data_IF_455497137459
#
_entry.id   IF_455497137459
#
_cell.length_a   1.000
_cell.length_b   1.000
_cell.length_c   1.000
_cell.angle_alpha   90.00
_cell.angle_beta   90.00
_cell.angle_gamma   90.00
#
_symmetry.space_group_name_H-M   'P 1'
#
loop_
_entity.id
_entity.type
_entity.pdbx_description
1 polymer ?
#
# COMPACT_ATOMS: atom_id res chain seq x y z
N UNK A 1 3.95 -13.26 -15.52
CA UNK A 1 5.23 -13.61 -15.92
C UNK A 1 5.72 -15.27 -15.80
N UNK A 2 5.33 -15.98 -14.53
CA UNK A 2 5.45 -17.05 -15.15
C UNK A 2 4.81 -17.86 -15.90
N UNK A 3 3.57 -17.86 -16.03
CA UNK A 3 2.86 -18.78 -17.18
C UNK A 3 3.57 -18.17 -18.57
N UNK A 4 4.02 -17.28 -19.37
CA UNK A 4 4.54 -17.44 -20.36
C UNK A 4 5.99 -17.81 -20.58
N UNK A 5 6.94 -17.84 -19.84
CA UNK A 5 8.13 -18.61 -19.66
C UNK A 5 7.45 -20.25 -19.31
N UNK A 6 6.96 -20.54 -18.85
CA UNK A 6 6.54 -22.08 -18.44
C UNK A 6 6.17 -22.31 -19.98
N UNK A 7 5.03 -21.79 -20.75
CA UNK A 7 4.61 -22.13 -21.69
C UNK A 7 5.63 -21.91 -22.65
N UNK A 8 6.75 -21.40 -23.13
CA UNK A 8 8.04 -21.07 -23.67
C UNK A 8 8.79 -22.62 -23.33
N UNK A 9 9.23 -23.11 -21.98
CA UNK A 9 9.53 -23.99 -22.11
C UNK A 9 9.11 -25.65 -22.54
N UNK A 10 7.75 -25.61 -22.16
CA UNK A 10 6.72 -26.87 -22.69
C UNK A 10 7.12 -26.59 -23.78
N UNK A 11 7.11 -25.62 -24.96
CA UNK A 11 7.60 -25.88 -26.51
C UNK A 11 8.78 -26.67 -26.95
N UNK A 12 9.66 -26.35 -26.12
CA UNK A 12 11.20 -26.58 -26.03
C UNK A 12 11.13 -28.23 -25.52
N UNK A 13 10.54 -28.38 -24.74
CA UNK A 13 10.55 -30.00 -23.79
C UNK A 13 9.89 -30.67 -24.79
N UNK A 14 8.72 -30.75 -25.68
CA UNK A 14 7.86 -30.88 -26.98
C UNK A 14 8.71 -31.48 -28.26
N UNK A 15 9.64 -30.52 -28.37
CA UNK A 15 10.86 -30.79 -29.65
C UNK A 15 11.47 -32.29 -29.92
N UNK A 16 11.96 -32.30 -28.27
CA UNK A 16 13.01 -34.11 -27.82
C UNK A 16 11.57 -35.03 -28.40
N UNK A 17 10.71 -34.74 -27.63
CA UNK A 17 9.43 -36.01 -27.50
C UNK A 17 9.23 -36.56 -29.15
N UNK A 18 8.73 -35.24 -29.89
CA UNK A 18 8.26 -35.49 -31.14
C UNK A 18 8.88 -35.92 -32.07
N UNK A 19 10.56 -35.84 -32.07
CA UNK A 19 11.61 -36.56 -32.80
C UNK A 19 11.54 -37.69 -32.62
N UNK A 20 11.79 -38.30 -31.03
CA UNK A 20 11.89 -39.06 -30.87
C UNK A 20 10.45 -40.18 -31.46
N UNK A 21 9.63 -39.35 -31.48
CA UNK A 21 8.30 -40.23 -32.19
C UNK A 21 8.73 -40.14 -33.41
N UNK A 22 9.11 -39.25 -34.39
CA UNK A 22 9.30 -39.51 -35.67
C UNK A 22 10.67 -40.37 -35.80
N UNK A 23 11.94 -40.42 -34.85
CA UNK A 23 12.57 -41.75 -34.95
C UNK A 23 12.15 -43.35 -35.05
N UNK A 24 11.13 -43.32 -33.86
CA UNK A 24 10.44 -44.08 -34.41
C UNK A 24 9.31 -45.02 -35.46
N UNK A 25 9.11 -44.05 -35.66
CA UNK A 25 7.88 -44.35 -36.86
C UNK A 25 8.18 -44.39 -38.30
N UNK A 26 9.39 -44.23 -38.58
CA UNK A 26 10.44 -43.96 -39.92
C UNK A 26 10.08 -44.85 -40.52
N UNK A 27 9.86 -46.10 -40.58
CA UNK A 27 9.46 -47.20 -41.69
C UNK A 27 7.92 -47.12 -41.64
N UNK A 28 7.28 -46.52 -41.44
CA UNK A 28 5.48 -46.45 -41.62
C UNK A 28 4.86 -45.41 -42.27
N UNK A 29 5.60 -44.48 -42.62
CA UNK A 29 5.58 -43.16 -43.30
C UNK A 29 4.99 -43.36 -44.95
N UNK A 30 3.64 -42.88 -45.24
CA UNK A 30 3.44 -42.97 -46.34
C UNK A 30 4.35 -42.19 -47.34
N UNK A 31 4.70 -42.06 -48.74
CA UNK A 31 5.74 -41.60 -49.88
C UNK A 31 5.64 -39.90 -49.45
N UNK A 32 6.37 -39.23 -49.29
CA UNK A 32 6.30 -37.87 -49.06
C UNK A 32 6.04 -37.07 -47.62
N UNK A 33 5.35 -38.11 -46.48
CA UNK A 33 4.87 -37.55 -45.75
C UNK A 33 5.82 -37.51 -44.45
N UNK A 34 6.95 -38.52 -44.76
CA UNK A 34 8.04 -38.22 -43.80
C UNK A 34 9.52 -36.92 -43.93
N UNK A 35 8.86 -36.47 -45.03
CA UNK A 35 9.71 -34.97 -45.51
C UNK A 35 8.36 -33.86 -44.76
N UNK A 36 7.88 -33.98 -44.96
CA UNK A 36 6.50 -32.86 -44.47
C UNK A 36 6.57 -33.22 -42.97
N UNK A 37 6.58 -34.29 -42.11
CA UNK A 37 7.15 -34.78 -40.89
C UNK A 37 8.07 -34.02 -40.17
N UNK A 38 9.24 -34.33 -40.54
CA UNK A 38 10.88 -33.25 -40.12
C UNK A 38 10.86 -31.93 -40.50
N UNK A 39 10.26 -31.50 -42.43
CA UNK A 39 9.62 -29.96 -41.88
C UNK A 39 9.26 -29.68 -41.31
N UNK A 40 7.88 -30.00 -40.64
CA UNK A 40 6.80 -29.11 -39.52
C UNK A 40 7.45 -29.24 -38.37
N UNK A 41 8.81 -30.59 -37.75
CA UNK A 41 9.03 -30.61 -36.46
C UNK A 41 10.53 -29.45 -36.50
N UNK A 42 11.17 -29.49 -38.00
CA UNK A 42 11.93 -28.45 -38.28
C UNK A 42 11.63 -27.00 -37.72
N UNK A 43 10.63 -26.30 -38.27
CA UNK A 43 9.40 -25.00 -38.01
C UNK A 43 9.49 -25.13 -36.46
N UNK A 44 9.12 -26.39 -36.13
CA UNK A 44 8.55 -26.28 -35.07
C UNK A 44 9.71 -26.36 -33.61
N UNK A 45 11.07 -26.41 -34.10
CA UNK A 45 12.25 -26.41 -33.25
C UNK A 45 13.01 -24.97 -33.37
N UNK A 46 12.42 -24.13 -34.78
CA UNK A 46 13.34 -23.06 -34.96
C UNK A 46 12.22 -21.95 -33.74
N UNK A 47 10.74 -21.75 -34.13
CA UNK A 47 9.80 -21.06 -33.32
C UNK A 47 9.71 -21.45 -32.34
N UNK A 48 10.11 -22.38 -31.61
CA UNK A 48 10.37 -22.60 -30.13
C UNK A 48 11.54 -22.02 -29.79
N UNK A 49 12.50 -22.09 -30.51
CA UNK A 49 14.13 -21.51 -30.08
C UNK A 49 13.76 -19.83 -30.20
N UNK A 50 13.56 -19.39 -31.46
CA UNK A 50 12.78 -17.71 -31.29
C UNK A 50 11.64 -17.24 -30.35
N UNK A 51 10.60 -17.91 -29.84
CA UNK A 51 9.93 -17.48 -28.83
C UNK A 51 10.48 -17.68 -27.41
N UNK A 52 11.34 -18.47 -27.28
CA UNK A 52 12.07 -18.81 -25.82
C UNK A 52 12.38 -17.60 -25.99
N UNK A 53 13.64 -16.82 -25.91
CA UNK A 53 14.17 -15.16 -25.80
C UNK A 53 13.39 -14.13 -25.69
N UNK A 54 12.29 -14.28 -26.57
CA UNK A 54 11.26 -13.25 -26.85
C UNK A 54 10.21 -12.96 -25.41
N UNK A 55 10.07 -14.41 -24.43
CA UNK A 55 9.44 -15.14 -23.77
C UNK A 55 10.31 -13.94 -22.72
N UNK A 56 11.23 -13.52 -22.36
CA UNK A 56 11.76 -12.72 -21.62
C UNK A 56 12.09 -11.34 -21.80
N UNK A 57 11.80 -10.85 -22.99
CA UNK A 57 11.85 -9.31 -22.93
C UNK A 57 10.72 -9.01 -23.07
N UNK A 58 10.53 -7.32 -22.29
CA UNK A 58 8.91 -6.54 -21.89
C UNK A 58 8.39 -6.68 -22.85
N UNK A 59 8.79 -6.70 -24.17
CA UNK A 59 7.83 -6.98 -25.02
C UNK A 59 6.93 -7.66 -25.35
N UNK A 60 7.24 -9.04 -25.20
CA UNK A 60 6.14 -10.36 -24.87
C UNK A 60 5.77 -9.99 -24.06
N UNK A 61 5.65 -8.79 -22.44
CA UNK A 61 4.15 -8.72 -21.90
C UNK A 61 3.26 -8.22 -22.31
N UNK A 62 3.50 -7.57 -23.73
CA UNK A 62 2.23 -7.30 -24.62
C UNK A 62 1.37 -8.52 -25.09
N UNK A 63 -0.21 -8.32 -24.83
CA UNK A 63 -1.34 -9.17 -25.28
C UNK A 63 -0.71 -9.62 -26.70
N UNK A 64 0.16 -8.50 -27.27
CA UNK A 64 0.25 -9.17 -28.43
C UNK A 64 1.61 -10.59 -28.51
N UNK A 65 2.33 -10.76 -27.64
CA UNK A 65 3.47 -11.33 -27.92
C UNK A 65 2.41 -13.02 -27.20
N UNK A 66 1.74 -13.08 -26.70
CA UNK A 66 0.71 -13.64 -26.19
C UNK A 66 0.04 -14.13 -27.10
N UNK A 67 -0.16 -13.44 -28.11
CA UNK A 67 -1.24 -14.17 -29.38
C UNK A 67 -0.53 -14.56 -30.18
N UNK A 68 1.01 -14.30 -30.42
CA UNK A 68 1.56 -14.40 -31.71
C UNK A 68 1.62 -15.92 -31.13
N UNK A 69 2.57 -16.41 -29.92
CA UNK A 69 2.91 -17.72 -29.47
C UNK A 69 1.69 -18.46 -29.46
N UNK A 70 0.49 -18.08 -29.16
CA UNK A 70 -0.72 -19.31 -29.50
C UNK A 70 -1.32 -19.69 -30.68
N UNK A 71 -1.25 -18.53 -31.57
CA UNK A 71 -1.08 -18.64 -33.48
C UNK A 71 0.12 -19.57 -33.62
N UNK A 72 1.14 -19.24 -33.42
CA UNK A 72 2.30 -20.63 -33.95
C UNK A 72 2.18 -21.96 -33.58
N UNK A 73 1.13 -22.38 -31.58
CA UNK A 73 0.68 -23.14 -31.54
C UNK A 73 -0.25 -23.89 -32.12
N UNK A 74 -0.87 -23.03 -32.35
CA UNK A 74 -2.48 -23.35 -32.99
C UNK A 74 -1.91 -23.97 -34.28
N UNK A 75 -1.19 -23.26 -35.07
CA UNK A 75 -0.84 -23.36 -36.71
C UNK A 75 0.02 -25.07 -36.64
N UNK A 76 1.07 -24.83 -35.91
CA UNK A 76 1.51 -25.95 -35.83
C UNK A 76 0.73 -27.17 -35.35
N UNK A 77 -0.37 -27.17 -34.22
CA UNK A 77 -0.66 -28.39 -33.70
C UNK A 77 -1.67 -28.95 -35.08
N UNK A 78 -2.14 -27.56 -35.71
CA UNK A 78 -2.90 -28.09 -37.25
C UNK A 78 -2.22 -28.89 -37.93
N UNK A 79 -0.99 -28.45 -38.68
CA UNK A 79 -0.13 -29.09 -39.14
C UNK A 79 0.41 -30.15 -39.03
N UNK A 80 0.79 -30.68 -37.79
CA UNK A 80 1.11 -32.08 -37.37
C UNK A 80 -0.08 -32.77 -37.30
N UNK A 81 -1.46 -32.29 -36.71
CA UNK A 81 -2.75 -33.21 -37.20
C UNK A 81 -2.84 -33.77 -38.73
N UNK A 82 -2.29 -33.14 -39.59
CA UNK A 82 -2.79 -33.01 -40.88
C UNK A 82 -1.71 -34.08 -41.38
N UNK A 83 -0.46 -33.94 -41.08
CA UNK A 83 1.04 -34.93 -41.71
C UNK A 83 0.85 -36.11 -40.84
N UNK A 84 0.61 -36.76 -39.60
CA UNK A 84 0.09 -37.56 -38.77
C UNK A 84 -1.40 -38.20 -39.24
N UNK A 85 -1.94 -37.54 -40.26
CA UNK A 85 -3.37 -38.09 -40.28
C UNK A 85 -3.84 -39.49 -40.59
N UNK A 86 -2.16 -40.61 -40.94
CA UNK A 86 -2.46 -41.56 -41.06
C UNK A 86 -2.50 -42.25 -40.48
N UNK A 87 -2.03 -42.08 -39.25
CA UNK A 87 -1.98 -42.87 -37.81
C UNK A 87 -3.22 -43.38 -37.34
N UNK A 88 -3.33 -44.55 -37.01
CA UNK A 88 -4.60 -45.21 -36.32
C UNK A 88 -4.40 -44.49 -34.43
N UNK A 89 -5.30 -44.39 -34.27
CA UNK A 89 -5.70 -43.76 -32.97
C UNK A 89 -5.36 -42.03 -32.70
N UNK A 90 -4.48 -41.60 -33.54
CA UNK A 90 -4.44 -39.89 -34.24
C UNK A 90 -4.39 -39.72 -32.75
N UNK A 91 -2.96 -39.90 -31.83
CA UNK A 91 -2.48 -39.14 -30.88
C UNK A 91 -2.61 -37.82 -31.02
N UNK A 92 -1.73 -37.48 -32.00
CA UNK A 92 -1.38 -35.84 -32.02
C UNK A 92 -2.15 -35.05 -32.09
N UNK A 93 -3.65 -35.43 -32.27
CA UNK A 93 -5.39 -34.66 -32.07
C UNK A 93 -5.10 -34.41 -30.77
N UNK A 94 -4.55 -34.95 -29.36
CA UNK A 94 -5.02 -34.33 -28.69
C UNK A 94 -3.81 -33.08 -27.87
N UNK A 95 -3.19 -32.73 -28.98
CA UNK A 95 -2.35 -31.43 -29.03
C UNK A 95 -3.10 -30.11 -29.02
N UNK A 96 -4.75 -30.09 -29.88
CA UNK A 96 -5.94 -29.07 -29.86
C UNK A 96 -5.81 -29.12 -28.26
N UNK A 97 -6.03 -29.96 -27.55
CA UNK A 97 -6.47 -29.46 -25.69
C UNK A 97 -5.09 -28.44 -24.97
N UNK A 98 -3.91 -29.12 -25.84
CA UNK A 98 -3.10 -28.40 -25.15
C UNK A 98 -3.26 -26.85 -25.67
N UNK A 99 -3.30 -26.70 -26.69
CA UNK A 99 -3.19 -25.13 -27.14
C UNK A 99 -4.97 -24.67 -26.72
N UNK A 100 -5.87 -25.14 -26.13
CA UNK A 100 -7.43 -24.51 -25.97
C UNK A 100 -7.30 -24.62 -24.38
N UNK A 101 -6.01 -25.50 -23.68
CA UNK A 101 -5.53 -24.95 -22.00
C UNK A 101 -4.46 -23.56 -22.47
N UNK A 102 -3.83 -23.49 -23.53
CA UNK A 102 -2.89 -22.19 -23.38
C UNK A 102 -3.94 -20.99 -23.42
N UNK A 103 -4.72 -21.29 -24.26
CA UNK A 103 -5.75 -20.08 -24.65
C UNK A 103 -6.22 -19.68 -23.35
N UNK A 104 -7.07 -20.64 -22.76
CA UNK A 104 -7.59 -20.34 -21.41
C UNK A 104 -6.67 -20.23 -20.17
N UNK A 105 -5.56 -20.12 -20.43
CA UNK A 105 -4.67 -19.65 -19.29
C UNK A 105 -4.00 -18.21 -19.72
N UNK A 106 -3.97 -17.81 -20.91
CA UNK A 106 -3.60 -16.44 -21.31
C UNK A 106 -4.89 -15.82 -21.33
N UNK A 107 -6.07 -15.79 -21.88
CA UNK A 107 -7.24 -14.88 -21.99
C UNK A 107 -8.42 -15.77 -21.44
N UNK A 108 -8.49 -16.50 -20.42
CA UNK A 108 -9.57 -16.76 -19.66
C UNK A 108 -10.17 -17.57 -20.56
N UNK A 109 -11.33 -17.83 -20.11
CA UNK A 109 -12.94 -18.56 -20.78
C UNK A 109 -13.11 -18.17 -21.84
N UNK A 110 -12.85 -16.99 -22.46
CA UNK A 110 -12.66 -16.37 -23.90
C UNK A 110 -12.10 -17.09 -24.69
N UNK A 111 -10.85 -17.14 -24.27
CA UNK A 111 -9.51 -17.57 -25.04
C UNK A 111 -9.21 -19.07 -25.59
N UNK A 112 -10.39 -20.10 -24.24
CA UNK A 112 -10.48 -21.46 -24.32
C UNK A 112 -11.09 -21.70 -25.55
N UNK A 113 -12.33 -20.80 -25.26
CA UNK A 113 -13.54 -21.13 -26.42
C UNK A 113 -13.25 -20.98 -27.08
N UNK A 114 -12.55 -19.64 -27.82
CA UNK A 114 -12.45 -19.13 -29.41
C UNK A 114 -11.43 -20.17 -29.99
N UNK A 115 -10.45 -20.72 -29.28
CA UNK A 115 -9.68 -21.82 -29.93
C UNK A 115 -10.74 -23.58 -29.67
N UNK A 116 -11.18 -23.40 -28.85
CA UNK A 116 -11.84 -24.92 -28.92
C UNK A 116 -12.80 -24.78 -30.25
N UNK A 117 -13.77 -23.43 -30.45
CA UNK A 117 -14.63 -23.44 -31.74
C UNK A 117 -13.71 -23.44 -32.86
N UNK A 118 -12.63 -22.14 -32.86
CA UNK A 118 -11.68 -22.37 -34.09
C UNK A 118 -11.13 -23.98 -34.31
N UNK A 119 -11.27 -25.01 -33.67
CA UNK A 119 -10.57 -26.15 -33.89
C UNK A 119 -11.60 -26.98 -34.68
N UNK A 120 -13.16 -26.53 -34.87
CA UNK A 120 -14.25 -27.28 -35.08
C UNK A 120 -13.94 -27.11 -36.83
N UNK A 121 -13.41 -26.76 -37.37
CA UNK A 121 -12.86 -26.75 -38.73
C UNK A 121 -12.15 -27.37 -39.54
N UNK A 122 -11.23 -27.53 -38.36
CA UNK A 122 -9.56 -27.78 -38.73
C UNK A 122 -9.79 -29.64 -38.15
N UNK A 123 -10.82 -29.78 -37.32
CA UNK A 123 -11.16 -31.33 -37.19
C UNK A 123 -11.80 -31.95 -38.25
N UNK A 124 -12.48 -31.21 -38.95
CA UNK A 124 -13.54 -31.45 -39.84
C UNK A 124 -12.44 -31.43 -41.23
N UNK A 125 -11.96 -30.78 -41.16
CA UNK A 125 -11.02 -31.13 -42.63
C UNK A 125 -10.07 -31.68 -42.56
N UNK A 126 -9.41 -31.94 -41.54
CA UNK A 126 -8.31 -33.22 -41.59
C UNK A 126 -9.07 -34.48 -41.09
N UNK A 127 -10.56 -34.74 -41.14
CA UNK A 127 -11.49 -36.19 -41.29
C UNK A 127 -11.23 -36.02 -42.10
N UNK A 128 -12.31 -35.00 -43.23
CA UNK A 128 -12.30 -34.94 -44.73
C UNK A 128 -10.86 -35.47 -45.48
N UNK A 129 -9.46 -35.29 -45.23
CA UNK A 129 -8.62 -35.19 -45.95
C UNK A 129 -8.00 -36.64 -45.31
N UNK A 130 -8.25 -36.96 -44.59
CA UNK A 130 -7.91 -38.27 -43.90
C UNK A 130 -8.89 -39.41 -44.99
N UNK A 131 -9.56 -39.17 -44.65
CA UNK A 131 -10.76 -40.13 -45.81
C UNK A 131 -10.45 -40.17 -47.10
N UNK A 132 -9.99 -39.13 -47.75
CA UNK A 132 -10.12 -38.96 -49.35
C UNK A 132 -8.46 -39.24 -49.19
N UNK A 133 -7.55 -39.01 -48.71
CA UNK A 133 -6.13 -39.35 -48.98
C UNK A 133 -5.85 -41.39 -48.20
N UNK A 134 -6.32 -41.41 -47.41
CA UNK A 134 -6.00 -42.58 -46.46
C UNK A 134 -7.32 -43.80 -46.67
N UNK A 135 -8.29 -43.33 -47.19
CA UNK A 135 -9.48 -43.85 -47.52
C UNK A 135 -10.23 -44.60 -46.34
N UNK A 136 -9.28 -44.09 -44.83
CA UNK A 136 -10.60 -43.64 -43.71
C UNK A 136 -11.85 -43.49 -43.85
N UNK A 137 -12.90 -44.34 -43.05
CA UNK A 137 -14.16 -43.89 -42.61
C UNK A 137 -14.54 -42.55 -41.67
N UNK A 138 -15.29 -41.74 -42.72
CA UNK A 138 -15.55 -40.64 -41.89
C UNK A 138 -16.27 -40.61 -40.32
N UNK A 139 -15.41 -40.66 -38.83
CA UNK A 139 -16.12 -40.75 -37.97
C UNK A 139 -16.74 -39.20 -37.07
N UNK A 140 -17.56 -38.81 -37.26
CA UNK A 140 -18.75 -37.33 -36.85
C UNK A 140 -18.12 -37.50 -35.02
N UNK A 141 -18.87 -38.29 -34.62
CA UNK A 141 -19.14 -39.03 -32.99
C UNK A 141 -17.64 -38.07 -32.41
N UNK A 142 -16.34 -39.02 -33.17
CA UNK A 142 -14.89 -38.22 -32.63
C UNK A 142 -14.54 -36.80 -32.93
N UNK A 143 -15.57 -36.08 -33.65
CA UNK A 143 -14.93 -34.37 -33.99
C UNK A 143 -15.71 -33.94 -32.66
N UNK A 144 -17.07 -34.36 -32.75
CA UNK A 144 -18.42 -34.08 -31.70
C UNK A 144 -17.64 -34.02 -30.57
N UNK A 145 -17.18 -35.30 -29.98
CA UNK A 145 -16.49 -35.59 -28.08
C UNK A 145 -15.70 -34.72 -28.38
N UNK A 146 -14.34 -34.57 -29.56
CA UNK A 146 -13.27 -33.80 -28.83
C UNK A 146 -13.54 -32.05 -28.92
N UNK A 147 -14.42 -31.67 -29.62
CA UNK A 147 -15.18 -30.22 -29.45
C UNK A 147 -15.69 -29.94 -28.17
N UNK A 148 -16.77 -30.99 -27.86
CA UNK A 148 -17.40 -30.90 -26.58
C UNK A 148 -16.14 -30.89 -25.49
N UNK A 149 -15.11 -32.01 -25.10
CA UNK A 149 -14.22 -31.94 -24.30
C UNK A 149 -13.57 -30.58 -24.46
N UNK A 150 -12.90 -29.96 -25.41
CA UNK A 150 -12.36 -28.92 -26.02
C UNK A 150 -13.00 -27.69 -24.94
N UNK A 151 -14.25 -27.34 -25.53
CA UNK A 151 -15.28 -26.63 -25.02
C UNK A 151 -15.20 -26.70 -23.45
N UNK A 152 -15.78 -27.53 -22.36
CA UNK A 152 -15.60 -27.68 -21.41
C UNK A 152 -14.14 -27.49 -20.78
N UNK A 153 -13.11 -27.75 -21.10
CA UNK A 153 -11.62 -27.30 -20.67
C UNK A 153 -11.32 -26.23 -21.13
N UNK A 154 -11.60 -25.57 -21.54
CA UNK A 154 -11.66 -23.96 -21.96
C UNK A 154 -12.77 -22.86 -21.13
N UNK A 155 -13.59 -23.70 -20.78
CA UNK A 155 -14.28 -23.14 -19.58
C UNK A 155 -13.86 -22.89 -18.26
N UNK A 156 -13.77 -24.02 -17.63
CA UNK A 156 -13.34 -24.95 -16.73
C UNK A 156 -11.76 -24.00 -16.27
N UNK A 157 -11.22 -24.21 -17.12
CA UNK A 157 -9.74 -23.45 -17.45
C UNK A 157 -9.79 -21.98 -17.19
N UNK A 158 -10.57 -20.99 -18.06
CA UNK A 158 -10.60 -20.25 -18.17
C UNK A 158 -11.31 -19.88 -16.74
N UNK A 159 -11.98 -20.16 -16.28
CA UNK A 159 -13.44 -19.51 -14.70
C UNK A 159 -12.21 -19.96 -13.46
N UNK A 160 -11.35 -21.38 -13.84
CA UNK A 160 -10.35 -21.39 -12.52
C UNK A 160 -9.55 -20.15 -12.20
N UNK A 161 -9.36 -19.40 -13.76
CA UNK A 161 -7.55 -18.68 -13.59
C UNK A 161 -8.47 -17.35 -13.59
N UNK A 162 -9.95 -17.17 -14.09
CA UNK A 162 -10.82 -16.07 -13.82
C UNK A 162 -10.49 -15.66 -12.03
N UNK A 163 -11.12 -16.56 -11.55
CA UNK A 163 -11.22 -16.56 -9.81
C UNK A 163 -10.05 -16.43 -9.20
N UNK A 164 -9.02 -17.25 -9.69
CA UNK A 164 -7.76 -17.27 -8.70
C UNK A 164 -7.64 -15.79 -8.82
N UNK A 165 -7.39 -14.79 -10.36
CA UNK A 165 -6.96 -13.76 -10.52
C UNK A 165 -7.80 -12.51 -9.21
N UNK A 166 -8.57 -12.46 -9.28
CA UNK A 166 -9.75 -12.20 -8.26
C UNK A 166 -9.63 -12.08 -7.02
N UNK A 167 -9.71 -13.58 -6.47
CA UNK A 167 -9.10 -14.20 -5.30
C UNK A 167 -7.74 -13.19 -5.33
N UNK A 168 -6.38 -12.79 -6.02
CA UNK A 168 -5.47 -12.51 -5.61
C UNK A 168 -5.25 -10.70 -5.53
N UNK A 169 -6.29 -10.32 -6.69
CA UNK A 169 -6.68 -9.13 -6.75
C UNK A 169 -7.08 -8.75 -5.36
N UNK A 170 -8.52 -9.14 -4.73
CA UNK A 170 -9.17 -8.86 -3.31
C UNK A 170 -7.71 -9.09 -2.07
N UNK A 171 -6.63 -10.29 -2.08
CA UNK A 171 -6.17 -10.12 -1.30
C UNK A 171 -4.80 -9.19 -1.15
N UNK A 172 -4.51 -8.79 -2.01
CA UNK A 172 -3.64 -7.51 -2.60
C UNK A 172 -4.56 -6.14 -1.70
N UNK A 173 -5.73 -6.11 -2.24
CA UNK A 173 -6.36 -4.74 -1.47
C UNK A 173 -6.50 -5.08 -0.02
N UNK A 174 -7.06 -5.89 0.34
CA UNK A 174 -6.95 -6.24 2.03
C UNK A 174 -5.61 -6.14 2.38
N UNK A 175 -4.46 -6.55 1.82
CA UNK A 175 -3.32 -6.47 2.68
C UNK A 175 -2.75 -4.96 2.89
N UNK A 176 -3.30 -3.99 1.57
CA UNK A 176 -2.72 -2.26 1.47
C UNK A 176 -3.88 -1.60 2.37
N UNK A 177 -4.75 -2.44 2.69
CA UNK A 177 -6.43 -1.51 3.77
C UNK A 177 -5.44 -2.00 4.83
N UNK A 178 -5.16 -3.33 5.10
CA UNK A 178 -4.31 -3.51 6.38
C UNK A 178 -3.10 -2.91 7.03
N UNK A 179 -2.36 -2.45 6.10
CA UNK A 179 -1.09 -1.78 6.46
C UNK A 179 -1.68 -0.47 6.57
N UNK A 180 -2.17 0.35 5.90
CA UNK A 180 -2.67 1.57 6.23
C UNK A 180 -3.46 1.84 7.41
N UNK A 181 -3.98 0.93 8.24
CA UNK A 181 -5.10 1.12 9.12
C UNK A 181 -4.16 1.11 10.34
N UNK A 182 -2.76 -0.02 9.97
CA UNK A 182 -1.90 -0.47 11.26
C UNK A 182 -0.97 0.96 11.29
N UNK A 183 -0.49 1.63 10.30
CA UNK A 183 0.03 2.69 10.31
C UNK A 183 -0.89 3.45 11.09
N UNK A 184 -2.00 4.21 10.84
CA UNK A 184 -2.83 5.12 11.63
C UNK A 184 -3.08 4.66 12.62
N UNK A 185 -3.01 3.35 13.65
CA UNK A 185 -2.93 3.09 14.58
C UNK A 185 -1.99 3.19 15.41
N UNK A 186 -0.76 2.73 14.64
CA UNK A 186 0.66 3.42 15.20
C UNK A 186 1.09 4.46 15.70
N UNK A 187 0.60 5.37 14.67
CA UNK A 187 0.70 7.00 14.59
C UNK A 187 -0.14 7.16 15.85
N UNK A 188 -1.13 6.90 16.46
CA UNK A 188 -2.49 7.03 17.67
C UNK A 188 -1.85 6.20 19.09
N UNK A 189 -1.11 5.65 18.73
CA UNK A 189 -0.12 5.08 19.59
C UNK A 189 1.05 5.44 20.09
N UNK A 190 1.55 6.44 19.42
CA UNK A 190 2.48 7.25 19.72
C UNK A 190 2.46 8.37 20.40
N UNK A 191 1.25 9.15 19.65
CA UNK A 191 0.63 10.52 20.27
C UNK A 191 0.40 10.38 21.39
N UNK A 192 -0.52 9.23 21.95
CA UNK A 192 -1.15 8.73 23.35
C UNK A 192 0.04 8.33 24.47
N UNK A 193 1.04 7.38 23.51
CA UNK A 193 2.36 7.29 24.59
C UNK A 193 2.85 8.66 24.96
N UNK A 194 3.59 9.42 24.14
CA UNK A 194 4.21 11.18 23.79
C UNK A 194 2.87 11.99 25.07
N UNK A 195 1.70 11.60 24.98
CA UNK A 195 0.67 12.63 25.81
C UNK A 195 0.80 12.21 27.19
N UNK A 196 1.11 10.58 27.21
CA UNK A 196 1.26 10.18 28.77
C UNK A 196 2.41 10.33 29.64
N UNK A 197 3.64 10.19 28.54
CA UNK A 197 4.99 10.76 29.57
C UNK A 197 4.93 12.28 29.85
N UNK A 198 4.23 13.43 29.13
CA UNK A 198 4.13 14.46 29.46
C UNK A 198 3.14 14.65 30.95
N UNK A 199 2.21 13.55 30.96
CA UNK A 199 1.58 13.88 31.65
C UNK A 199 1.90 13.21 33.09
N UNK A 200 2.56 12.36 33.35
CA UNK A 200 3.68 11.64 33.92
C UNK A 200 4.68 12.33 34.66
N UNK A 201 5.30 13.41 33.73
CA UNK A 201 6.12 14.33 34.40
C UNK A 201 5.22 15.33 35.14
N UNK A 202 4.22 15.79 34.53
CA UNK A 202 3.79 16.75 35.62
C UNK A 202 3.43 16.54 37.14
N UNK A 203 3.07 14.50 37.02
CA UNK A 203 3.38 14.27 37.77
C UNK A 203 4.20 13.71 39.24
N UNK A 204 5.57 14.08 38.62
CA UNK A 204 6.64 13.67 39.21
C UNK A 204 7.45 14.23 40.15
N UNK A 205 6.86 15.46 40.56
CA UNK A 205 7.76 16.33 41.62
C UNK A 205 6.08 17.22 41.85
N UNK A 206 6.03 17.33 43.69
CA UNK A 206 4.97 18.02 44.51
C UNK A 206 5.68 19.50 44.07
N UNK A 207 6.81 20.30 43.47
CA UNK A 207 7.11 21.24 43.23
C UNK A 207 6.74 21.94 41.94
N UNK A 208 6.11 23.08 41.79
CA UNK A 208 5.57 23.50 40.67
C UNK A 208 6.56 24.13 39.54
N UNK A 209 7.66 24.02 40.07
CA UNK A 209 8.88 24.50 38.90
C UNK A 209 9.43 23.20 38.42
N UNK A 210 9.92 22.09 39.15
CA UNK A 210 10.17 20.74 38.73
C UNK A 210 9.15 20.51 37.55
N UNK A 211 8.05 20.52 38.38
CA UNK A 211 7.11 19.62 37.21
C UNK A 211 6.96 20.05 36.22
N UNK A 212 6.84 21.44 35.90
CA UNK A 212 6.94 22.12 34.73
C UNK A 212 8.29 22.23 33.81
N UNK A 213 9.14 22.35 34.63
CA UNK A 213 10.82 22.11 33.40
C UNK A 213 10.37 20.32 33.35
N UNK A 214 10.30 19.38 33.74
CA UNK A 214 10.26 18.01 33.26
C UNK A 214 8.99 17.85 32.14
N UNK A 215 8.26 18.41 32.54
CA UNK A 215 7.28 18.62 31.04
C UNK A 215 7.39 19.63 30.17
N UNK A 216 8.17 20.36 30.09
CA UNK A 216 8.13 21.03 28.60
C UNK A 216 9.25 20.48 28.37
N UNK A 217 10.66 19.41 28.93
CA UNK A 217 11.34 18.84 28.47
C UNK A 217 10.40 17.64 27.50
N UNK A 218 9.72 17.08 28.38
CA UNK A 218 8.90 15.78 27.33
C UNK A 218 8.40 16.53 26.09
N UNK A 219 7.47 17.34 26.36
CA UNK A 219 6.56 18.36 25.30
C UNK A 219 7.90 18.56 24.19
N UNK A 220 9.03 18.46 24.38
CA UNK A 220 9.59 18.79 23.01
C UNK A 220 9.95 17.72 22.14
N UNK A 221 9.30 16.44 22.38
CA UNK A 221 9.56 15.22 21.69
C UNK A 221 8.13 15.22 21.25
N UNK A 222 7.07 16.53 21.14
CA UNK A 222 5.68 15.71 21.43
C UNK A 222 5.19 17.02 20.07
N UNK A 223 5.38 18.11 20.62
CA UNK A 223 5.60 19.12 19.94
C UNK A 223 6.26 20.17 19.36
N UNK A 224 7.38 20.04 18.25
CA UNK A 224 8.31 20.17 18.44
C UNK A 224 8.34 22.26 18.51
N UNK A 225 9.05 23.18 18.86
CA UNK A 225 8.96 24.50 19.67
C UNK A 225 10.87 24.94 18.87
N UNK A 226 10.67 26.09 19.24
CA UNK A 226 11.56 26.79 19.24
C UNK A 226 11.46 27.32 20.40
N UNK A 227 11.00 28.11 21.16
CA UNK A 227 10.50 28.26 22.53
C UNK A 227 8.84 27.84 23.22
N UNK A 228 9.09 27.48 24.52
CA UNK A 228 8.12 27.11 25.14
C UNK A 228 7.91 28.62 26.59
N UNK A 229 6.35 28.69 27.12
CA UNK A 229 6.35 28.88 28.30
C UNK A 229 4.83 28.36 29.01
N UNK A 230 5.34 28.10 30.07
CA UNK A 230 3.90 28.03 31.18
C UNK A 230 4.12 29.36 32.28
N UNK A 231 2.49 30.33 32.19
CA UNK A 231 2.59 31.16 32.97
C UNK A 231 1.41 30.69 33.70
N UNK A 232 1.38 31.25 34.88
CA UNK A 232 -0.02 31.02 35.56
C UNK A 232 -0.32 32.82 35.90
N UNK A 233 -1.90 32.79 36.13
CA UNK A 233 -2.57 33.58 36.02
C UNK A 233 -2.81 34.30 37.67
N UNK A 234 -2.08 35.61 37.60
CA UNK A 234 -2.08 36.31 39.61
C UNK A 234 -3.20 37.06 39.24
N UNK A 235 -3.66 38.13 40.03
CA UNK A 235 -4.67 38.88 40.26
C UNK A 235 -4.84 40.41 39.50
N UNK A 236 -3.74 40.72 38.79
CA UNK A 236 -3.59 41.64 38.05
C UNK A 236 -2.38 41.36 36.64
N UNK A 237 -2.42 40.20 36.58
CA UNK A 237 -1.63 39.75 35.33
C UNK A 237 -1.30 37.88 35.54
N UNK A 238 0.31 37.42 34.17
CA UNK A 238 0.17 36.80 34.69
C UNK A 238 1.83 36.28 35.11
N UNK A 239 2.55 35.37 35.60
CA UNK A 239 3.73 35.14 36.24
C UNK A 239 4.36 33.82 35.24
N UNK A 240 5.17 34.28 34.48
CA UNK A 240 5.64 32.88 33.69
C UNK A 240 6.54 32.15 34.97
N UNK A 241 6.27 30.69 35.07
CA UNK A 241 6.81 29.34 36.01
C UNK A 241 8.06 28.80 35.35
N UNK A 242 8.24 28.80 34.26
CA UNK A 242 8.79 27.60 33.28
C UNK A 242 9.28 28.26 31.68
N UNK A 243 10.49 28.10 31.33
CA UNK A 243 10.31 28.48 29.97
C UNK A 243 11.62 27.73 29.49
N UNK A 244 11.72 27.14 28.38
CA UNK A 244 12.81 26.60 27.35
C UNK A 244 12.73 27.40 25.94
N UNK A 245 14.05 26.93 25.19
CA UNK A 245 14.46 27.76 24.06
C UNK A 245 14.44 29.15 23.92
N UNK A 246 14.38 29.82 22.56
CA UNK A 246 14.68 31.10 22.42
C UNK A 246 14.57 31.86 23.55
N UNK A 247 15.62 32.96 23.79
CA UNK A 247 15.56 34.07 24.54
C UNK A 247 15.05 33.56 26.07
N UNK A 248 15.06 32.03 26.78
CA UNK A 248 14.80 31.87 28.26
C UNK A 248 14.94 32.47 28.80
N UNK A 249 16.16 33.15 29.36
CA UNK A 249 16.63 33.48 30.29
C UNK A 249 16.78 35.40 30.02
N UNK A 250 16.47 35.58 28.77
CA UNK A 250 16.66 37.00 28.46
C UNK A 250 15.56 37.72 28.05
N UNK A 251 14.45 37.18 28.06
CA UNK A 251 13.05 37.72 27.52
C UNK A 251 11.82 37.04 28.11
N UNK A 252 11.31 37.72 29.14
CA UNK A 252 10.51 36.84 29.80
C UNK A 252 10.76 35.62 30.54
N UNK A 253 11.56 35.29 31.13
CA UNK A 253 12.16 34.12 31.70
C UNK A 253 11.84 33.81 33.33
N UNK A 254 11.78 32.45 34.16
CA UNK A 254 11.04 32.09 34.98
C UNK A 254 10.94 33.45 35.98
N UNK A 255 9.37 33.88 36.35
CA UNK A 255 9.38 34.78 37.66
C UNK A 255 9.06 36.34 37.19
N UNK A 256 9.09 36.31 35.81
CA UNK A 256 8.42 37.73 34.82
C UNK A 256 6.98 37.64 35.19
N UNK A 257 6.46 39.13 35.17
CA UNK A 257 5.26 39.50 35.00
C UNK A 257 4.94 40.06 33.88
N UNK A 258 4.21 39.90 33.38
CA UNK A 258 3.37 39.88 32.31
C UNK A 258 1.49 40.84 32.48
N UNK A 259 1.80 42.02 32.17
CA UNK A 259 -0.06 42.47 32.15
C UNK A 259 -0.92 42.10 31.44
N UNK A 260 -1.56 41.66 31.91
CA UNK A 260 -3.03 41.35 31.43
C UNK A 260 -3.81 42.17 30.07
N UNK A 261 -3.78 43.16 30.62
CA UNK A 261 -4.38 44.15 29.65
C UNK A 261 -3.88 44.61 28.17
N UNK A 262 -4.25 44.69 27.20
CA UNK A 262 -3.66 44.85 26.07
C UNK A 262 -2.73 43.26 25.62
N UNK A 263 -2.52 42.24 26.17
CA UNK A 263 -1.88 41.28 26.18
C UNK A 263 -3.23 40.01 25.23
N UNK A 264 -1.81 39.05 24.50
CA UNK A 264 -3.01 37.86 24.44
C UNK A 264 -3.52 37.14 25.06
N UNK A 265 -3.42 37.59 26.28
CA UNK A 265 -4.11 36.72 27.44
C UNK A 265 -4.98 36.97 27.67
N UNK A 266 -6.00 37.94 26.76
CA UNK A 266 -7.18 38.18 27.51
C UNK A 266 -8.14 37.24 26.94
N UNK A 267 -7.74 36.80 25.47
CA UNK A 267 -8.50 36.16 24.63
C UNK A 267 -8.20 34.66 25.97
N UNK A 268 -7.18 34.32 26.53
CA UNK A 268 -6.98 32.96 26.79
C UNK A 268 -7.54 32.91 28.22
N UNK A 269 -7.81 33.82 29.13
CA UNK A 269 -8.74 33.84 30.12
C UNK A 269 -10.15 33.69 29.87
N UNK A 270 -10.72 34.14 28.35
CA UNK A 270 -11.91 33.67 28.52
C UNK A 270 -12.00 31.73 27.78
N UNK A 271 -10.66 31.34 28.05
CA UNK A 271 -10.81 29.55 27.29
C UNK A 271 -10.26 29.72 26.55
N UNK A 272 -10.42 30.66 25.19
CA UNK A 272 -10.08 30.07 23.74
C UNK A 272 -8.77 29.91 23.86
N UNK A 273 -8.31 28.66 22.72
CA UNK A 273 -6.36 28.53 22.21
C UNK A 273 -6.78 29.48 21.02
N UNK A 274 -5.61 30.01 21.44
CA UNK A 274 -5.33 31.20 20.04
C UNK A 274 -4.13 30.74 19.51
N UNK A 275 -4.40 30.44 18.07
CA UNK A 275 -3.04 30.38 17.21
C UNK A 275 -2.94 31.53 16.72
N UNK A 276 -1.33 32.10 16.47
CA UNK A 276 -0.89 33.11 15.74
C UNK A 276 -0.03 32.78 14.62
N UNK A 277 -0.66 32.55 13.64
CA UNK A 277 -0.05 32.12 12.04
C UNK A 277 1.23 33.04 11.87
N UNK A 278 1.00 34.13 12.13
CA UNK A 278 2.27 35.31 11.90
C UNK A 278 2.21 36.35 12.78
N UNK A 279 2.96 36.82 13.46
CA UNK A 279 3.00 37.22 15.04
C UNK A 279 4.36 38.81 14.32
N UNK A 280 3.04 40.05 15.13
CA UNK A 280 3.96 41.53 14.59
C UNK A 280 1.85 42.07 13.97
N UNK A 281 2.85 43.07 14.14
CA UNK A 281 1.64 44.48 13.84
C UNK A 281 1.44 45.53 15.20
N UNK A 282 1.94 45.18 16.09
CA UNK A 282 1.54 46.03 16.84
C UNK A 282 0.31 45.83 17.41
N UNK A 283 -0.25 44.16 17.53
CA UNK A 283 -1.62 43.46 18.08
C UNK A 283 -1.21 43.85 19.35
N UNK A 284 0.01 42.90 20.08
CA UNK A 284 -0.21 42.66 21.39
C UNK A 284 1.56 42.92 22.08
N UNK A 285 1.23 43.69 23.33
CA UNK A 285 2.94 43.95 23.36
C UNK A 285 3.88 43.40 23.79
N UNK A 286 3.42 42.00 23.80
CA UNK A 286 4.88 40.95 24.05
C UNK A 286 5.31 40.16 22.53
N UNK A 287 4.70 40.35 21.67
CA UNK A 287 4.83 39.89 20.09
C UNK A 287 6.74 40.60 19.49
N UNK A 288 6.57 42.03 19.79
CA UNK A 288 7.55 42.53 19.28
C UNK A 288 8.86 41.81 20.20
N UNK A 289 9.02 41.75 21.46
CA UNK A 289 10.42 40.63 21.49
C UNK A 289 10.41 39.14 21.43
N UNK A 290 9.20 38.58 20.59
CA UNK A 290 9.08 37.18 20.38
C UNK A 290 9.69 36.97 18.87
N UNK A 291 9.87 38.54 17.92
CA UNK A 291 10.01 38.95 17.09
C UNK A 291 11.74 39.01 16.93
N UNK A 292 11.90 39.57 17.63
CA UNK A 292 13.19 40.05 17.83
C UNK A 292 14.37 38.51 18.42
N UNK A 293 13.51 37.44 18.83
CA UNK A 293 14.17 36.32 19.49
C UNK A 293 13.81 35.37 17.96
N UNK A 294 13.51 35.79 16.39
CA UNK A 294 13.50 35.39 15.48
C UNK A 294 12.10 34.30 15.29
N UNK A 295 11.35 34.34 16.62
CA UNK A 295 10.06 33.65 16.60
C UNK A 295 8.66 34.55 15.83
N UNK A 296 7.96 33.46 14.83
CA UNK A 296 7.28 33.94 13.82
C UNK A 296 5.59 33.57 13.96
N UNK A 297 5.58 32.45 14.71
CA UNK A 297 3.88 31.86 15.07
C UNK A 297 4.30 31.45 16.38
N UNK A 298 2.71 31.17 17.04
CA UNK A 298 2.48 30.87 18.05
C UNK A 298 1.23 30.09 18.65
N UNK A 299 1.12 28.99 19.64
CA UNK A 299 -0.41 28.85 19.85
C UNK A 299 0.15 29.02 21.35
N UNK A 300 -1.16 29.57 21.57
CA UNK A 300 -1.63 30.17 23.45
C UNK A 300 -2.29 29.15 23.78
N UNK A 301 -2.60 27.94 24.73
CA UNK A 301 -3.87 27.33 24.84
C UNK A 301 -3.68 27.68 26.65
N UNK A 302 -5.09 27.89 26.92
CA UNK A 302 -5.28 27.96 28.62
C UNK A 302 -5.25 26.89 29.31
N UNK A 303 -4.57 26.96 30.67
CA UNK A 303 -4.50 25.99 31.85
C UNK A 303 -6.33 26.08 32.40
N UNK A 304 -6.56 25.38 31.39
CA UNK A 304 -8.09 25.10 32.03
C UNK A 304 -8.45 24.31 33.09
N UNK A 305 -9.38 24.42 34.30
CA UNK A 305 -9.46 24.01 35.41
C UNK A 305 -10.95 24.36 35.37
N UNK A 306 -11.74 23.31 35.02
CA UNK A 306 -13.28 23.58 34.71
C UNK A 306 -13.64 24.71 33.93
N UNK A 307 -14.31 25.69 34.55
CA UNK A 307 -14.81 26.61 33.70
C UNK A 307 -13.70 28.07 33.91
N UNK A 308 -12.61 27.44 34.75
CA UNK A 308 -11.72 28.87 34.99
C UNK A 308 -10.37 28.47 34.58
N UNK A 309 -9.87 29.81 33.57
CA UNK A 309 -8.76 29.89 33.19
C UNK A 309 -7.47 29.73 34.57
N UNK A 310 -6.62 29.03 34.54
CA UNK A 310 -5.39 29.91 35.80
C UNK A 310 -4.07 30.34 35.11
N UNK A 311 -4.05 30.27 33.80
CA UNK A 311 -3.02 29.83 33.53
C UNK A 311 -2.74 29.88 31.78
N UNK A 312 -1.99 29.76 31.07
CA UNK A 312 -1.51 29.55 30.08
C UNK A 312 -0.69 28.79 29.43
N UNK A 313 -0.29 27.70 28.37
CA UNK A 313 0.83 27.17 28.24
C UNK A 313 1.02 27.47 26.54
N UNK A 314 2.08 28.21 25.93
CA UNK A 314 2.56 28.90 25.10
C UNK A 314 4.03 28.31 24.40
N UNK A 315 3.72 27.72 23.34
CA UNK A 315 5.07 27.27 22.23
C UNK A 315 4.81 28.34 21.14
N UNK A 316 5.58 28.51 20.66
CA UNK A 316 6.56 28.95 19.57
C UNK A 316 7.42 28.41 18.92
N UNK A 317 7.33 28.89 17.38
CA UNK A 317 8.15 28.17 16.13
C UNK A 317 8.82 29.73 15.56
N UNK A 318 9.82 29.05 14.60
CA UNK A 318 10.44 30.49 14.04
C UNK A 318 10.42 30.54 12.34
N UNK A 319 9.58 29.20 12.38
CA UNK A 319 8.46 29.29 11.03
C UNK A 319 7.53 30.30 11.03
N UNK A 320 6.75 30.41 10.05
CA UNK A 320 5.27 31.17 9.63
C UNK A 320 4.40 29.95 9.68
N UNK A 321 2.92 30.02 10.08
CA UNK A 321 2.10 29.61 9.46
C UNK A 321 2.78 27.96 10.25
N UNK A 322 3.14 27.49 11.15
CA UNK A 322 4.16 26.43 11.05
C UNK A 322 3.15 25.30 12.00
N UNK A 323 2.15 25.44 12.82
CA UNK A 323 1.24 24.90 13.79
C UNK A 323 -0.07 24.17 12.91
N UNK A 324 0.05 22.53 12.15
CA UNK A 324 -1.42 21.90 12.20
C UNK A 324 -2.51 22.31 13.35
N UNK A 325 -3.90 21.61 12.77
CA UNK A 325 -4.66 21.88 13.99
C UNK A 325 -4.64 20.56 14.61
N UNK A 326 -3.98 19.57 14.14
CA UNK A 326 -3.83 18.16 15.22
C UNK A 326 -3.14 19.03 16.30
N UNK A 327 -1.91 19.55 15.95
CA UNK A 327 -1.33 20.12 16.90
C UNK A 327 -1.76 21.33 17.91
N UNK A 328 -2.29 21.88 17.32
CA UNK A 328 -3.17 23.13 18.06
C UNK A 328 -4.09 21.94 18.72
N UNK A 329 -4.84 21.08 18.72
CA UNK A 329 -5.56 20.75 19.59
C UNK A 329 -4.71 19.73 20.94
N UNK A 330 -3.59 18.84 20.44
CA UNK A 330 -2.81 18.64 21.24
C UNK A 330 -2.27 19.63 22.59
N UNK A 331 -1.93 21.28 21.79
CA UNK A 331 -1.42 21.82 22.56
C UNK A 331 -2.26 21.91 23.43
N UNK A 332 -3.73 22.06 23.38
CA UNK A 332 -4.90 22.59 23.79
C UNK A 332 -5.18 21.91 24.80
N UNK A 333 -5.10 20.49 24.79
CA UNK A 333 -5.14 18.81 25.53
C UNK A 333 -4.11 18.83 26.69
N UNK A 334 -2.56 19.23 26.03
CA UNK A 334 -1.86 19.43 27.06
C UNK A 334 -1.98 20.28 28.39
N UNK A 335 -2.11 21.24 28.06
CA UNK A 335 -2.65 22.75 28.58
C UNK A 335 -3.38 22.48 29.75
N UNK A 336 -4.44 21.68 29.85
CA UNK A 336 -5.80 20.87 30.30
C UNK A 336 -4.86 19.97 31.80
N UNK A 337 -3.57 18.98 31.11
CA UNK A 337 -2.79 18.36 31.99
C UNK A 337 -2.13 19.24 32.78
N UNK A 338 -1.47 20.29 32.51
CA UNK A 338 -0.89 21.27 33.74
C UNK A 338 -2.05 21.77 33.94
N UNK A 339 -3.02 22.30 33.75
CA UNK A 339 -3.93 22.53 34.64
C UNK A 339 -4.26 22.08 36.19
N UNK A 340 -4.30 20.45 35.46
CA UNK A 340 -5.12 19.80 36.63
C UNK A 340 -3.74 19.53 37.32
N UNK A 341 -2.41 19.20 37.11
CA UNK A 341 -1.35 19.14 37.74
C UNK A 341 -0.86 20.38 39.10
N UNK A 342 -1.41 21.81 38.41
CA UNK A 342 -0.98 22.94 39.35
C UNK A 342 -2.52 22.49 40.24
N UNK A 343 -3.66 22.34 40.14
CA UNK A 343 -4.78 21.43 40.80
C UNK A 343 -4.33 20.81 42.47
N UNK A 344 -3.19 19.92 41.70
CA UNK A 344 -3.53 18.60 42.84
C UNK A 344 -2.22 19.06 43.54
N UNK A 345 -0.99 20.33 43.01
CA UNK A 345 -0.21 20.25 43.83
C UNK A 345 -0.39 21.26 45.10
N UNK A 346 -1.17 22.27 44.31
CA UNK A 346 -1.85 23.74 45.35
C UNK A 346 -2.66 22.19 46.35
N UNK A 347 -3.70 21.38 46.14
CA UNK A 347 -4.25 21.26 47.26
C UNK A 347 -3.62 19.94 48.03
N UNK A 348 -2.87 19.47 47.50
CA UNK A 348 -1.92 18.74 48.62
C UNK A 348 -0.77 20.00 49.57
N UNK A 349 -0.65 20.90 48.89
CA UNK A 349 0.12 21.95 49.98
C UNK A 349 -0.44 22.48 50.83
N UNK A 350 -1.77 22.96 50.61
CA UNK A 350 -3.25 23.24 51.34
C UNK A 350 -3.38 22.27 52.54
N UNK A 351 -3.57 21.27 52.29
CA UNK A 351 -3.36 20.16 53.15
C UNK A 351 -2.24 19.61 54.49
N UNK A 352 -1.15 20.34 53.62
CA UNK A 352 -0.09 20.11 54.33
C UNK A 352 0.72 21.12 55.12
N UNK A 353 -0.24 22.49 54.85
CA UNK A 353 0.39 23.04 56.25
C UNK A 353 -0.85 23.39 56.59
N UNK A 354 -2.21 23.14 56.78
CA UNK A 354 -3.61 22.79 57.97
C UNK A 354 -2.78 21.52 58.69
N UNK A 355 -2.46 20.79 58.49
CA UNK A 355 -1.51 19.76 59.40
C UNK A 355 -0.28 19.83 60.18
N UNK A 356 0.78 21.04 59.94
CA UNK A 356 1.60 21.64 59.88
C UNK A 356 1.20 22.70 61.23
N UNK A 357 -0.13 23.45 60.76
CA UNK A 357 -0.78 24.18 61.80
C UNK A 357 -1.55 24.01 62.94
N UNK A 358 -1.96 22.40 63.12
CA UNK A 358 -2.34 21.82 63.98
C UNK A 358 -1.75 21.25 64.88
N UNK A 359 0.07 21.04 64.44
CA UNK A 359 0.78 20.05 65.06
C UNK A 359 1.66 21.27 65.85
#
# INVERSE_FOLDING_TARGET
>A
MRVLRLLAFVRLVIVPLALIQLLNERAEFPPGYETAAWTTLGIYAVGAALLLPLSFTERARRRAGALIGLVFDTLLSTALILVYSFEPGQPLRTLLFLVVLEAALLFRVAGGLAIALAGIPILVVAEIWRSREFGFEIQPESVVLRVAIAVVLGVVVGRLVAMEREQAALARARAHDAERLRDELGRRVDVLEASSRCARALGSSLELEQAFSAFIAELRGLVPFDRAAILLLENEGGRIMATAGAGSDSYYGPGARLELAGSILERVVEGETVYRDLLGGGRYAEEEGLLQLGLHSRVIAPLQLGTRTIGALSVARAERDAFGEDEVELVTLLGRFVAAAVQNIRTYEAERATVEELR
#
